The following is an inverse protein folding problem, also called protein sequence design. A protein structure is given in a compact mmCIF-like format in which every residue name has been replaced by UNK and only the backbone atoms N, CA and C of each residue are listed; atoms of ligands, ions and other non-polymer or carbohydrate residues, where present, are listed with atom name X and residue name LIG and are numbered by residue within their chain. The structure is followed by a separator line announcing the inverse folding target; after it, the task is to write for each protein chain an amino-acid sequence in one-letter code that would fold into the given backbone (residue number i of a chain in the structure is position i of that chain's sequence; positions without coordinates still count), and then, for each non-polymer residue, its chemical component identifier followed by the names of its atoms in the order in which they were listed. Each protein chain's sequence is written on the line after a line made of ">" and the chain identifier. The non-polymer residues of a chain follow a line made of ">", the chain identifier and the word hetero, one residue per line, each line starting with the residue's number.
data_IF_117259861752
#
_entry.id   IF_117259861752
#
_cell.length_a   1.000
_cell.length_b   1.000
_cell.length_c   1.000
_cell.angle_alpha   90.00
_cell.angle_beta   90.00
_cell.angle_gamma   90.00
#
_symmetry.space_group_name_H-M   'P 1'
#
loop_
_entity.id
_entity.type
_entity.pdbx_description
1 polymer ?
#
# COMPACT_ATOMS: atom_id res chain seq x y z
N UNK A 1 -0.43 6.45 -21.11
CA UNK A 1 0.20 5.85 -19.89
C UNK A 1 1.46 6.66 -19.90
N UNK A 2 0.86 7.58 -18.55
CA UNK A 2 2.06 8.82 -18.36
C UNK A 2 3.76 7.60 -18.05
N UNK A 3 4.48 8.75 -18.11
CA UNK A 3 6.10 8.82 -17.98
C UNK A 3 6.38 8.28 -16.97
N UNK A 4 5.45 7.80 -15.65
CA UNK A 4 6.03 7.83 -14.04
C UNK A 4 7.17 6.91 -14.05
N UNK A 5 8.23 6.83 -13.11
CA UNK A 5 9.10 5.62 -13.00
C UNK A 5 8.00 4.74 -11.62
N UNK A 6 8.82 3.39 -11.87
CA UNK A 6 7.96 2.42 -11.52
C UNK A 6 7.96 1.98 -9.75
N UNK A 7 7.29 2.20 -8.94
CA UNK A 7 7.65 1.41 -7.53
C UNK A 7 8.37 0.11 -7.81
N UNK A 8 9.32 -0.40 -6.74
CA UNK A 8 9.72 -1.29 -6.80
C UNK A 8 9.71 -2.29 -5.62
N UNK A 9 8.50 -3.13 -6.02
CA UNK A 9 8.04 -4.11 -4.95
C UNK A 9 9.40 -5.54 -4.73
N UNK A 10 9.22 -5.56 -3.73
CA UNK A 10 10.38 -6.79 -3.42
C UNK A 10 9.19 -7.42 -2.44
N UNK A 11 8.78 -8.59 -2.64
CA UNK A 11 8.50 -9.98 -2.06
C UNK A 11 9.25 -10.29 -0.70
N UNK A 12 8.74 -9.89 0.03
CA UNK A 12 9.80 -10.59 1.13
C UNK A 12 9.21 -12.08 1.92
N UNK A 13 8.00 -12.34 1.88
CA UNK A 13 7.78 -13.67 1.95
C UNK A 13 6.18 -13.65 1.54
N UNK A 14 5.97 -15.27 0.98
CA UNK A 14 4.29 -15.69 0.88
C UNK A 14 4.29 -16.84 0.62
N UNK A 15 3.22 -17.07 1.81
CA UNK A 15 2.73 -18.42 2.01
C UNK A 15 1.51 -18.67 1.86
N UNK A 16 0.76 -19.37 2.63
CA UNK A 16 -0.81 -19.94 2.18
C UNK A 16 -1.33 -18.86 3.08
N UNK A 17 -0.97 -18.46 4.34
CA UNK A 17 -1.71 -17.52 5.09
C UNK A 17 -1.29 -15.86 4.65
N UNK A 18 -0.48 -15.59 4.43
CA UNK A 18 0.23 -14.07 3.95
C UNK A 18 1.03 -14.32 2.56
N UNK A 19 0.91 -12.73 1.71
CA UNK A 19 1.75 -12.28 1.33
C UNK A 19 2.67 -10.67 1.80
N UNK A 20 3.95 -10.58 2.14
CA UNK A 20 4.46 -9.24 2.33
C UNK A 20 5.49 -8.94 1.83
N UNK A 21 5.30 -7.73 1.09
CA UNK A 21 5.45 -6.86 0.28
C UNK A 21 6.28 -5.44 0.30
N UNK A 22 7.67 -5.29 0.83
CA UNK A 22 8.00 -3.95 0.06
C UNK A 22 8.26 -3.23 -0.47
N UNK A 23 7.35 -1.99 -0.99
CA UNK A 23 7.65 -1.42 -2.22
C UNK A 23 8.44 0.15 -1.76
N UNK A 24 9.27 0.08 -2.54
CA UNK A 24 10.51 1.33 -2.84
C UNK A 24 9.53 2.38 -3.64
N UNK A 25 9.64 3.62 -3.91
CA UNK A 25 9.29 4.47 -4.34
C UNK A 25 10.15 5.85 -4.88
N UNK A 26 10.77 5.76 -6.20
CA UNK A 26 11.30 7.37 -5.63
C UNK A 26 10.36 8.52 -6.21
N UNK A 27 10.52 9.79 -5.74
CA UNK A 27 9.74 10.52 -6.22
C UNK A 27 9.01 10.52 -7.49
N UNK A 28 8.10 11.09 -7.51
CA UNK A 28 6.73 10.41 -8.58
C UNK A 28 6.74 9.48 -8.83
N UNK A 29 7.45 8.63 -8.43
CA UNK A 29 7.27 6.74 -8.96
C UNK A 29 5.46 6.48 -8.22
N UNK A 30 5.08 5.47 -8.84
CA UNK A 30 4.06 4.65 -9.10
C UNK A 30 3.75 3.39 -9.01
N UNK A 31 3.08 2.67 -8.35
CA UNK A 31 2.31 1.58 -8.52
C UNK A 31 1.63 1.10 -10.06
N UNK A 32 1.38 2.03 -10.63
CA UNK A 32 0.26 1.62 -11.54
C UNK A 32 -1.14 0.94 -11.16
N UNK A 33 -2.16 1.00 -11.85
CA UNK A 33 -3.46 0.45 -11.24
C UNK A 33 -3.39 -0.80 -11.10
N UNK A 34 -4.21 -0.79 -10.23
CA UNK A 34 -4.55 -2.43 -9.65
C UNK A 34 -5.61 -2.68 -8.96
N UNK A 35 -5.96 -4.05 -8.08
CA UNK A 35 -7.21 -3.95 -7.28
C UNK A 35 -6.92 -4.72 -6.07
N UNK A 36 -6.93 -4.83 -4.94
CA UNK A 36 -6.35 -5.58 -3.92
C UNK A 36 -7.14 -7.08 -3.92
N UNK A 37 -6.74 -8.32 -3.82
CA UNK A 37 -7.50 -9.51 -3.86
C UNK A 37 -7.29 -9.71 -2.48
N UNK A 38 -6.95 -8.83 -1.52
CA UNK A 38 -7.09 -9.57 0.14
C UNK A 38 -7.29 -8.17 0.80
N UNK A 39 -7.60 -8.92 2.01
CA UNK A 39 -7.48 -7.66 2.93
C UNK A 39 -5.92 -7.48 3.49
N UNK A 40 -5.76 -5.87 3.86
CA UNK A 40 -4.15 -5.71 3.53
C UNK A 40 -3.77 -4.35 5.00
N UNK A 41 -2.54 -4.25 5.35
CA UNK A 41 -2.34 -4.16 6.44
C UNK A 41 -1.03 -2.95 5.64
N UNK A 42 -0.91 -1.72 5.76
CA UNK A 42 0.37 -0.71 5.08
C UNK A 42 0.60 -0.45 6.56
N UNK A 43 2.38 -0.78 6.44
CA UNK A 43 3.02 0.14 7.63
C UNK A 43 4.58 1.19 6.85
N UNK A 44 3.93 1.93 7.01
CA UNK A 44 4.87 3.56 6.30
C UNK A 44 6.47 2.80 6.87
N UNK A 45 7.51 3.13 6.71
CA UNK A 45 8.84 2.86 6.96
C UNK A 45 9.49 4.18 6.64
N UNK A 46 9.33 5.00 6.17
CA UNK A 46 9.85 6.27 6.05
C UNK A 46 8.38 7.49 5.66
N UNK A 47 8.55 8.84 5.95
CA UNK A 47 7.27 9.94 5.71
C UNK A 47 6.73 9.11 3.96
N UNK A 48 5.65 8.58 4.11
CA UNK A 48 4.99 8.09 3.03
C UNK A 48 3.66 9.65 2.62
N UNK A 49 3.90 10.59 1.48
CA UNK A 49 3.39 11.24 1.13
C UNK A 49 2.68 10.84 -0.13
N UNK A 50 1.77 10.25 -0.07
CA UNK A 50 0.63 9.23 -1.21
C UNK A 50 -0.03 10.21 -2.15
N UNK A 51 0.02 10.34 -3.16
CA UNK A 51 -1.52 10.70 -4.04
C UNK A 51 -1.57 9.32 -4.58
N UNK A 52 -3.10 9.31 -4.07
CA UNK A 52 -4.11 8.34 -4.32
C UNK A 52 -5.17 8.16 -5.60
N UNK A 53 -4.70 7.46 -6.36
CA UNK A 53 -5.39 8.06 -8.25
C UNK A 53 -7.00 7.19 -7.40
N UNK A 54 -8.27 7.51 -7.95
CA UNK A 54 -9.15 6.57 -7.19
C UNK A 54 -9.99 6.34 -8.94
N UNK A 55 -10.85 5.11 -8.98
CA UNK A 55 -12.22 4.51 -10.50
C UNK A 55 -12.38 5.64 -10.70
N UNK A 56 -13.09 6.61 -9.65
CA UNK A 56 -14.23 8.07 -10.09
C UNK A 56 -13.84 8.91 -10.45
N UNK A 57 -11.62 9.39 -10.34
CA UNK A 57 -10.94 9.96 -11.11
C UNK A 57 -10.92 10.96 -9.84
N UNK A 58 -11.21 10.86 -8.69
CA UNK A 58 -10.71 11.69 -7.93
C UNK A 58 -9.19 11.39 -7.48
N UNK A 59 -8.51 12.16 -6.16
CA UNK A 59 -7.09 11.77 -6.29
C UNK A 59 -7.33 12.38 -4.76
N UNK A 60 -7.39 11.18 -4.11
CA UNK A 60 -6.80 11.48 -2.33
C UNK A 60 -5.29 12.29 -2.11
N UNK A 61 -4.65 13.16 -1.30
CA UNK A 61 -3.80 13.41 -0.94
C UNK A 61 -2.98 12.69 0.93
N UNK A 62 -3.11 11.61 0.92
CA UNK A 62 -2.52 11.39 1.82
C UNK A 62 -0.86 11.32 2.67
N UNK A 63 -0.36 12.00 4.10
CA UNK A 63 0.56 12.02 4.58
C UNK A 63 0.78 10.72 5.75
N UNK A 64 1.54 10.13 5.83
CA UNK A 64 2.15 9.02 6.91
C UNK A 64 3.24 8.69 7.76
N UNK A 65 3.60 9.20 8.94
CA UNK A 65 4.44 9.55 9.19
C UNK A 65 5.26 8.04 9.52
N UNK A 66 6.90 7.28 9.62
CA UNK A 66 7.29 6.42 9.57
C UNK A 66 6.55 5.81 10.91
N UNK A 67 6.21 4.30 10.86
CA UNK A 67 5.38 3.65 11.58
C UNK A 67 4.33 3.39 11.39
N UNK A 68 3.21 4.87 11.18
CA UNK A 68 2.21 4.50 11.00
C UNK A 68 1.57 3.63 10.02
N UNK A 69 0.21 2.76 10.53
CA UNK A 69 -0.34 2.08 9.99
C UNK A 69 -1.56 1.85 9.65
N UNK A 70 -2.24 1.29 8.51
CA UNK A 70 -3.48 1.41 8.64
C UNK A 70 -4.14 0.00 8.25
N UNK A 71 -5.42 -0.14 7.87
CA UNK A 71 -5.99 -1.69 7.31
C UNK A 71 -6.91 -0.95 6.38
N UNK A 72 -7.14 -1.63 4.56
CA UNK A 72 -8.22 -1.57 4.01
C UNK A 72 -8.82 -3.21 4.08
N UNK A 73 -10.29 -3.46 3.59
CA UNK A 73 -10.76 -4.44 3.06
C UNK A 73 -9.79 -5.12 1.37
N UNK A 74 -10.51 -5.94 1.39
CA UNK A 74 -10.27 -6.50 0.10
C UNK A 74 -11.36 -5.77 -1.04
N UNK A 75 -10.56 -5.66 -2.34
CA UNK A 75 -11.32 -4.77 -3.49
C UNK A 75 -11.23 -3.18 -3.62
N UNK A 76 -10.00 -2.79 -2.96
CA UNK A 76 -9.85 -1.45 -3.40
C UNK A 76 -9.06 -1.39 -4.25
N UNK A 77 -9.78 -0.80 -5.15
CA UNK A 77 -8.84 -0.44 -6.44
C UNK A 77 -8.71 0.96 -6.58
N UNK A 78 -6.91 1.04 -6.75
CA UNK A 78 -5.98 2.54 -7.16
C UNK A 78 -4.65 2.66 -7.74
N UNK A 79 -4.41 3.67 -7.95
CA UNK A 79 -3.05 3.79 -8.51
C UNK A 79 -2.30 4.74 -7.10
N UNK A 80 -1.21 4.19 -6.59
CA UNK A 80 -0.63 4.62 -5.81
C UNK A 80 0.78 5.76 -6.02
N UNK A 81 1.22 6.58 -5.89
CA UNK A 81 2.19 7.40 -6.52
C UNK A 81 2.70 8.31 -5.18
N UNK A 82 3.71 7.88 -4.92
CA UNK A 82 4.97 9.07 -4.45
C UNK A 82 4.62 10.77 -4.30
N UNK A 83 3.93 11.43 -4.21
CA UNK A 83 3.51 12.36 -4.32
C UNK A 83 4.25 13.95 -3.24
N UNK A 84 5.83 13.07 -2.92
CA UNK A 84 6.72 14.14 -2.48
C UNK A 84 7.79 14.34 -2.97
N UNK A 85 8.65 14.74 -2.28
CA UNK A 85 10.05 15.07 -3.10
C UNK A 85 11.32 13.80 -2.58
N UNK A 86 10.94 13.67 -1.78
CA UNK A 86 12.20 11.95 -1.06
C UNK A 86 11.55 10.99 -1.57
N UNK A 87 12.56 9.82 -1.52
CA UNK A 87 12.39 8.34 -1.59
C UNK A 87 11.39 8.46 -0.23
N UNK A 88 10.12 7.50 -1.02
CA UNK A 88 9.32 6.52 0.48
C UNK A 88 9.28 4.94 -0.10
N UNK A 89 8.47 4.63 1.45
CA UNK A 89 8.54 3.30 1.24
C UNK A 89 7.75 2.72 2.54
N UNK A 90 7.17 1.56 1.75
CA UNK A 90 6.49 0.81 3.13
C UNK A 90 6.01 -0.45 2.90
N UNK A 91 5.96 -1.23 3.57
CA UNK A 91 5.33 -2.53 3.51
C UNK A 91 4.32 -2.71 3.38
N UNK A 92 3.55 -3.51 2.94
CA UNK A 92 2.25 -4.01 2.29
C UNK A 92 2.17 -5.79 3.12
N UNK A 93 0.93 -5.85 4.10
CA UNK A 93 0.92 -7.53 4.49
C UNK A 93 -0.69 -7.35 3.86
N UNK A 94 -0.53 -8.68 3.44
CA UNK A 94 -1.91 -9.16 2.45
C UNK A 94 -2.33 -10.49 3.29
N UNK A 95 -3.54 -10.88 3.53
CA UNK A 95 -3.76 -11.51 4.54
C UNK A 95 -4.67 -12.97 3.48
N UNK A 96 -4.13 -13.62 3.29
CA UNK A 96 -5.01 -15.26 1.83
C UNK A 96 -6.13 -15.79 2.85
N UNK A 97 -5.65 -16.19 4.50
CA UNK A 97 -6.87 -16.42 5.02
C UNK A 97 -7.28 -15.09 5.84
N UNK A 98 -8.97 -14.87 6.05
CA UNK A 98 -9.28 -13.72 6.30
C UNK A 98 -8.80 -13.05 7.52
N UNK A 99 -9.08 -12.06 7.99
CA UNK A 99 -8.65 -11.72 8.78
C UNK A 99 -10.18 -11.71 9.87
N UNK A 100 -9.71 -12.45 10.85
CA UNK A 100 -10.91 -12.26 11.86
C UNK A 100 -10.54 -11.45 13.02
N UNK A 101 -11.25 -10.00 12.19
CA UNK A 101 -10.71 -8.59 13.24
C UNK A 101 -11.58 -8.85 14.58
N UNK A 102 -12.87 -9.66 14.60
CA UNK A 102 -13.44 -9.86 15.76
C UNK A 102 -12.48 -10.79 16.85
N UNK A 103 -11.86 -11.38 16.89
CA UNK A 103 -10.46 -11.93 17.29
C UNK A 103 -9.39 -11.10 18.45
N UNK A 104 -9.46 -9.62 17.53
CA UNK A 104 -8.82 -9.19 17.96
C UNK A 104 -9.24 -7.87 18.96
N UNK A 105 -10.23 -7.42 18.69
CA UNK A 105 -10.76 -7.01 19.74
C UNK A 105 -11.48 -7.80 21.30
N UNK A 106 -11.12 -9.20 21.36
CA UNK A 106 -11.05 -10.07 22.38
C UNK A 106 -9.66 -9.88 23.51
N UNK A 107 -9.65 -9.21 23.40
CA UNK A 107 -8.21 -8.96 24.57
C UNK A 107 -8.22 -9.83 26.03
#
# INVERSE_FOLDING_TARGET
>A
MGDRPQAQPQTLTDTEAHCITRFDFAPGAETGWHVHGFDYVIVALTECNMKLEMPDGTVNEVSLPPGQTYHRPTGVEHNVINGGDAPMAFVEVEFKQGLDLDLLDQG
#
